data_IF_159316309266
#
_entry.id   IF_159316309266
#
_cell.length_a   1.000
_cell.length_b   1.000
_cell.length_c   1.000
_cell.angle_alpha   90.00
_cell.angle_beta   90.00
_cell.angle_gamma   90.00
#
_symmetry.space_group_name_H-M   'P 1'
#
loop_
_entity.id
_entity.type
_entity.pdbx_description
1 polymer ?
#
# COMPACT_ATOMS: atom_id res chain seq x y z
N UNK A 1 25.20 -0.46 7.70
CA UNK A 1 23.78 0.05 7.85
C UNK A 1 22.80 -0.39 7.12
N UNK A 2 23.30 -0.13 6.28
CA UNK A 2 21.73 -0.65 4.63
C UNK A 2 21.40 -2.24 5.14
N UNK A 3 21.55 -2.85 5.39
CA UNK A 3 21.27 -3.88 5.61
C UNK A 3 19.37 -3.69 6.88
N UNK A 4 19.45 -3.05 7.50
CA UNK A 4 18.12 -2.69 8.31
C UNK A 4 17.19 -2.08 7.06
N UNK A 5 17.71 -1.20 6.48
CA UNK A 5 16.76 -0.26 5.62
C UNK A 5 15.61 -1.33 4.83
N UNK A 6 16.67 -2.05 4.13
CA UNK A 6 15.62 -3.16 3.69
C UNK A 6 15.23 -3.98 4.71
N UNK A 7 15.61 -4.67 5.51
CA UNK A 7 14.56 -5.44 6.69
C UNK A 7 13.18 -4.23 7.10
N UNK A 8 13.03 -3.21 7.21
CA UNK A 8 12.35 -2.52 7.58
C UNK A 8 11.01 -2.23 5.91
N UNK A 9 11.32 -1.88 4.95
CA UNK A 9 10.58 -2.35 4.02
C UNK A 9 10.08 -3.86 4.22
N UNK A 10 10.59 -4.70 4.00
CA UNK A 10 10.22 -6.05 4.29
C UNK A 10 9.17 -6.39 5.05
N UNK A 11 10.00 -5.98 6.29
CA UNK A 11 8.68 -6.41 7.54
C UNK A 11 7.16 -5.14 7.12
N UNK A 12 7.20 -4.33 6.65
CA UNK A 12 6.02 -3.50 6.42
C UNK A 12 5.56 -4.62 5.62
N UNK A 13 5.76 -5.17 4.10
CA UNK A 13 5.47 -5.76 3.50
C UNK A 13 4.75 -6.93 4.04
N UNK A 14 5.46 -7.55 4.96
CA UNK A 14 5.02 -9.33 5.26
C UNK A 14 3.32 -8.77 6.42
N UNK A 15 3.61 -7.52 7.26
CA UNK A 15 2.89 -7.45 7.72
C UNK A 15 1.73 -7.03 7.28
N UNK A 16 1.40 -5.93 6.02
CA UNK A 16 0.65 -5.71 4.90
C UNK A 16 -0.20 -7.09 4.50
N UNK A 17 0.78 -7.85 4.23
CA UNK A 17 0.01 -9.44 3.75
C UNK A 17 -0.45 -10.20 4.88
N UNK A 18 0.20 -10.39 6.32
CA UNK A 18 -0.90 -10.90 6.83
C UNK A 18 -2.34 -10.26 7.30
N UNK A 19 -2.00 -9.17 7.40
CA UNK A 19 -3.49 -8.44 7.87
C UNK A 19 -4.19 -8.46 6.22
N UNK A 20 -3.61 -8.42 5.07
CA UNK A 20 -5.07 -8.82 3.85
C UNK A 20 -5.19 -10.09 4.22
N UNK A 21 -4.19 -11.23 4.49
CA UNK A 21 -5.14 -12.50 5.00
C UNK A 21 -6.36 -12.63 6.07
N UNK A 22 -5.62 -11.87 7.01
CA UNK A 22 -6.47 -11.90 8.06
C UNK A 22 -7.70 -11.58 8.00
N UNK A 23 -8.27 -10.08 7.28
CA UNK A 23 -9.09 -9.36 6.97
C UNK A 23 -10.12 -10.09 5.56
N UNK A 24 -9.52 -11.03 4.87
CA UNK A 24 -9.72 -12.07 3.83
C UNK A 24 -10.63 -12.65 4.34
N UNK A 25 -9.97 -13.55 5.40
CA UNK A 25 -10.67 -14.31 6.04
C UNK A 25 -11.92 -13.86 6.45
N UNK A 26 -11.99 -13.27 7.58
CA UNK A 26 -12.66 -12.39 8.24
C UNK A 26 -13.73 -11.90 7.29
N UNK A 27 -13.44 -11.04 5.89
CA UNK A 27 -14.50 -10.51 5.17
C UNK A 27 -15.35 -12.11 4.46
N UNK A 28 -14.92 -13.30 4.08
CA UNK A 28 -15.23 -14.55 2.90
C UNK A 28 -16.20 -15.23 4.35
N UNK A 29 -15.45 -15.44 5.65
CA UNK A 29 -16.16 -16.05 6.50
C UNK A 29 -17.53 -15.12 7.11
N UNK A 30 -17.58 -14.04 7.57
CA UNK A 30 -18.71 -12.36 7.34
C UNK A 30 -19.56 -12.88 6.18
N UNK A 31 -18.89 -13.17 4.81
CA UNK A 31 -19.72 -13.26 3.66
C UNK A 31 -20.59 -14.11 3.91
N UNK A 32 -20.42 -15.42 4.21
CA UNK A 32 -20.93 -16.69 3.79
C UNK A 32 -21.94 -16.92 5.23
N UNK A 33 -22.12 -15.76 6.28
CA UNK A 33 -22.71 -15.62 7.31
C UNK A 33 -23.59 -14.88 7.01
N UNK A 34 -23.45 -13.86 6.61
CA UNK A 34 -24.14 -13.14 6.84
C UNK A 34 -25.77 -12.75 5.85
N UNK A 35 -25.94 -13.38 6.62
CA UNK A 35 -27.67 -13.18 5.85
C UNK A 35 -28.66 -11.93 5.79
N UNK A 36 -28.43 -11.38 4.63
CA UNK A 36 -28.57 -9.72 4.72
C UNK A 36 -29.89 -10.31 4.54
N UNK A 37 -31.15 -10.09 5.34
CA UNK A 37 -32.25 -10.00 5.06
C UNK A 37 -33.29 -8.73 4.06
N UNK A 38 -32.72 -8.50 3.13
CA UNK A 38 -33.43 -7.40 2.17
C UNK A 38 -35.00 -7.66 1.84
N UNK A 39 -35.94 -7.39 2.13
CA UNK A 39 -37.65 -8.06 1.83
C UNK A 39 -38.13 -8.02 0.54
N UNK A 40 -37.25 -6.71 0.00
CA UNK A 40 -37.39 -6.52 -1.68
C UNK A 40 -36.49 -6.74 -2.38
N UNK A 41 -34.74 -7.49 -2.17
CA UNK A 41 -34.04 -7.99 -2.88
C UNK A 41 -33.39 -9.20 -2.63
N UNK A 42 -33.22 -9.86 -3.74
CA UNK A 42 -32.81 -11.26 -2.92
C UNK A 42 -31.61 -11.20 -2.29
N UNK A 43 -31.22 -12.30 -0.90
CA UNK A 43 -30.05 -11.57 0.27
C UNK A 43 -28.75 -11.94 -0.88
N UNK A 44 -28.70 -12.83 -2.04
CA UNK A 44 -27.69 -13.10 -2.85
C UNK A 44 -27.25 -12.00 -3.08
N UNK A 45 -27.44 -10.34 -3.97
CA UNK A 45 -27.91 -9.78 -4.73
C UNK A 45 -27.62 -8.40 -3.50
N UNK A 46 -27.89 -8.34 -2.52
CA UNK A 46 -27.72 -7.39 -1.21
C UNK A 46 -26.21 -7.62 -0.88
N UNK A 47 -25.94 -8.78 -0.35
CA UNK A 47 -24.65 -9.39 0.12
C UNK A 47 -23.61 -8.75 -1.29
N UNK A 48 -23.63 -9.59 -2.28
CA UNK A 48 -22.54 -9.40 -3.09
C UNK A 48 -22.31 -7.47 -3.58
N UNK A 49 -23.80 -6.61 -3.64
CA UNK A 49 -23.36 -5.80 -4.06
C UNK A 49 -22.73 -4.58 -2.81
N UNK A 50 -22.70 -4.93 -1.68
CA UNK A 50 -22.23 -4.36 -0.39
C UNK A 50 -21.30 -5.07 -0.62
N UNK A 51 -20.05 -6.21 -0.80
CA UNK A 51 -19.55 -6.81 -0.45
C UNK A 51 -18.55 -6.29 -1.32
N UNK A 52 -18.66 -6.11 -2.53
CA UNK A 52 -17.89 -5.53 -4.28
C UNK A 52 -17.39 -4.72 -3.46
N UNK A 53 -17.71 -3.82 -3.19
CA UNK A 53 -16.85 -2.22 -3.04
C UNK A 53 -16.19 -2.47 -1.63
N UNK A 54 -16.07 -2.68 -1.15
CA UNK A 54 -15.34 -3.18 0.41
C UNK A 54 -14.27 -4.41 0.04
N UNK A 55 -14.84 -5.21 -1.15
CA UNK A 55 -13.20 -6.38 -1.36
C UNK A 55 -12.69 -5.54 -2.35
N UNK A 56 -12.85 -4.89 -3.30
CA UNK A 56 -12.36 -3.76 -4.28
C UNK A 56 -11.17 -3.01 -3.58
N UNK A 57 -11.90 -2.07 -2.53
CA UNK A 57 -11.37 -0.73 -2.01
C UNK A 57 -10.19 -1.13 -1.40
N UNK A 58 -10.10 -2.65 -0.25
CA UNK A 58 -9.27 -3.06 0.30
C UNK A 58 -8.21 -3.86 -0.36
N UNK A 59 -8.35 -4.31 -1.59
CA UNK A 59 -7.16 -4.96 -2.21
C UNK A 59 -6.60 -3.76 -3.20
N UNK A 60 -6.97 -2.39 -3.06
CA UNK A 60 -6.64 -1.08 -3.99
C UNK A 60 -5.51 -0.60 -3.22
N UNK A 61 -5.90 -0.53 -1.81
CA UNK A 61 -4.90 0.33 -0.92
C UNK A 61 -4.25 -0.93 -0.96
N UNK A 62 -4.51 -2.18 -0.73
CA UNK A 62 -3.28 -3.36 -0.24
C UNK A 62 -2.24 -3.45 -1.46
N UNK A 63 -2.27 -3.86 -2.58
CA UNK A 63 -1.29 -3.26 -3.80
C UNK A 63 -1.14 -2.06 -3.54
N UNK A 64 -0.95 -1.38 -3.67
CA UNK A 64 -0.34 0.02 -3.15
C UNK A 64 0.54 -0.05 -2.28
N UNK A 65 0.04 -0.69 -0.99
CA UNK A 65 0.71 -0.61 0.47
C UNK A 65 2.10 -1.46 -0.08
N UNK A 66 1.46 -2.68 -0.81
CA UNK A 66 2.46 -3.71 -1.39
C UNK A 66 3.75 -3.49 -2.42
N UNK A 67 2.92 -2.22 -3.11
CA UNK A 67 3.86 -1.25 -4.27
C UNK A 67 4.92 -0.70 -3.74
N UNK A 68 4.32 0.23 -2.67
CA UNK A 68 5.41 0.80 -1.62
C UNK A 68 6.55 -0.03 -1.21
N UNK A 69 5.77 -1.28 -0.65
CA UNK A 69 7.06 -1.83 0.51
C UNK A 69 8.09 -2.47 -0.62
N UNK A 70 7.55 -2.69 -1.68
CA UNK A 70 8.78 -3.25 -2.85
C UNK A 70 9.23 -2.76 -3.50
N UNK A 71 8.63 -1.46 -3.64
CA UNK A 71 9.72 -0.01 -4.00
C UNK A 71 10.82 0.12 -3.38
N UNK A 72 10.20 0.24 -2.04
CA UNK A 72 11.42 0.63 -0.73
C UNK A 72 12.63 -0.44 -0.56
N UNK A 73 12.51 -1.30 -0.67
CA UNK A 73 12.89 -2.53 -0.97
C UNK A 73 14.25 -2.60 -1.72
N UNK A 74 13.49 -2.25 -3.07
CA UNK A 74 14.34 -2.12 -4.12
C UNK A 74 15.02 -0.50 -4.83
N UNK A 75 15.11 0.45 -4.25
CA UNK A 75 15.56 1.75 -4.09
C UNK A 75 16.65 1.63 -3.00
N UNK A 76 18.22 1.56 -3.53
CA UNK A 76 19.02 1.76 -3.08
C UNK A 76 18.82 3.25 -2.34
N UNK A 77 19.09 3.73 -1.20
CA UNK A 77 18.80 5.37 -0.23
C UNK A 77 19.61 6.04 -1.64
N UNK A 78 18.81 7.11 -1.92
CA UNK A 78 19.24 8.22 -2.29
C UNK A 78 20.84 8.72 -2.03
N UNK A 79 21.79 8.60 -3.01
CA UNK A 79 23.30 9.03 -2.51
C UNK A 79 23.26 10.30 -1.47
N UNK A 80 23.86 10.75 -0.58
CA UNK A 80 23.68 12.11 0.23
C UNK A 80 23.86 12.51 -1.32
N UNK A 81 23.11 13.92 -1.12
CA UNK A 81 23.12 14.94 -2.24
C UNK A 81 24.85 15.86 -1.64
N UNK A 82 25.69 15.89 -2.09
CA UNK A 82 27.08 16.35 -1.97
C UNK A 82 26.62 18.06 -2.05
N UNK A 83 26.02 18.33 -0.83
CA UNK A 83 25.78 20.06 -1.19
C UNK A 83 26.63 20.87 -1.86
N UNK A 84 27.91 20.24 -1.98
CA UNK A 84 28.69 20.96 -2.55
C UNK A 84 28.38 20.98 -4.31
N UNK A 85 27.72 20.13 -5.01
CA UNK A 85 26.88 20.04 -6.06
C UNK A 85 26.45 20.77 -6.35
N UNK A 86 25.55 21.25 -5.20
CA UNK A 86 24.19 22.41 -5.38
C UNK A 86 24.87 23.60 -4.83
N UNK A 87 25.59 24.00 -4.85
CA UNK A 87 26.44 25.24 -4.44
C UNK A 87 27.14 25.81 -5.88
N UNK A 88 27.67 24.85 -6.47
CA UNK A 88 28.43 25.56 -7.61
C UNK A 88 27.52 25.47 -8.65
N UNK A 89 26.16 25.10 -8.90
CA UNK A 89 25.16 25.26 -9.53
C UNK A 89 24.20 26.61 -9.29
N UNK A 90 24.29 26.82 -8.36
CA UNK A 90 23.71 28.66 -7.68
C UNK A 90 24.58 29.45 -7.69
N UNK A 91 26.40 29.35 -7.65
CA UNK A 91 27.06 30.05 -7.93
C UNK A 91 26.96 30.71 -9.50
N UNK A 92 27.29 29.75 -10.55
CA UNK A 92 26.90 29.87 -11.95
C UNK A 92 25.76 30.71 -12.36
N UNK A 93 24.26 30.57 -12.00
CA UNK A 93 23.40 31.20 -12.15
C UNK A 93 23.75 32.37 -11.48
N UNK A 94 24.10 32.77 -10.46
CA UNK A 94 24.11 34.31 -10.39
C UNK A 94 24.90 35.24 -10.54
N UNK A 95 26.24 34.39 -11.15
CA UNK A 95 27.12 35.31 -12.35
C UNK A 95 26.67 35.76 -13.86
N UNK A 96 25.39 35.18 -13.92
CA UNK A 96 24.79 35.38 -15.52
C UNK A 96 23.71 36.76 -15.58
N UNK A 97 23.14 36.84 -14.60
CA UNK A 97 22.33 37.97 -14.25
C UNK A 97 22.49 39.33 -14.61
#
# INVERSE_FOLDING_TARGET
>A
MVMKDKLTGYSIFALSILFLGTWATFTIWGLAEWNASAPFVSNQITTILIAAPVILGMVVVLLIAAWIGWTMARTPPPAPIDLEDFESVEESKEKKK
#
